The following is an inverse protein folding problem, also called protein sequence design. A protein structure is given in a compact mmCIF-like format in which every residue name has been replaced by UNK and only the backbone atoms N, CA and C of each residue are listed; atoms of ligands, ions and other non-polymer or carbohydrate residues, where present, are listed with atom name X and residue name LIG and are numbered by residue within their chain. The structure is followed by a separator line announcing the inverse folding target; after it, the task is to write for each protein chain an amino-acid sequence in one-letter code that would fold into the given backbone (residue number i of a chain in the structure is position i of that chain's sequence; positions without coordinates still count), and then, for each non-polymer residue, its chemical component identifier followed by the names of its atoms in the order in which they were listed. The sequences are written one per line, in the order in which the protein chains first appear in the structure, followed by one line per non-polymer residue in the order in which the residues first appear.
data_IF_183720795058
#
_entry.id   IF_183720795058
#
_cell.length_a   1.000
_cell.length_b   1.000
_cell.length_c   1.000
_cell.angle_alpha   90.00
_cell.angle_beta   90.00
_cell.angle_gamma   90.00
#
_symmetry.space_group_name_H-M   'P 1'
#
loop_
_entity.id
_entity.type
_entity.pdbx_description
1 polymer ?
#
# COMPACT_ATOMS: atom_id res chain seq x y z
N UNK A 1 7.61 -5.67 -20.93
CA UNK A 1 7.00 -4.75 -21.50
C UNK A 1 5.84 -4.58 -21.89
N UNK A 2 4.69 -3.53 -21.21
CA UNK A 2 3.47 -3.29 -21.62
C UNK A 2 3.41 -2.66 -22.82
N UNK A 3 2.24 -3.18 -23.60
CA UNK A 3 2.01 -2.27 -24.90
C UNK A 3 1.71 -0.95 -24.80
N UNK A 4 1.50 -0.37 -23.11
CA UNK A 4 1.35 1.32 -23.05
C UNK A 4 2.36 1.59 -23.38
N UNK A 5 3.87 1.07 -22.81
CA UNK A 5 5.45 1.64 -23.15
C UNK A 5 5.52 1.43 -24.47
N UNK A 6 4.67 0.78 -25.35
CA UNK A 6 5.22 0.54 -26.47
C UNK A 6 4.98 1.70 -27.90
N UNK A 7 3.56 1.16 -27.36
CA UNK A 7 2.75 2.72 -27.80
C UNK A 7 3.31 4.21 -27.61
N UNK A 8 4.14 4.74 -26.13
CA UNK A 8 4.57 5.63 -26.08
C UNK A 8 5.98 5.93 -27.10
N UNK A 9 6.84 4.46 -26.95
CA UNK A 9 7.92 4.70 -27.75
C UNK A 9 7.19 5.11 -29.75
N UNK A 10 6.76 4.55 -30.22
CA UNK A 10 5.58 4.90 -31.15
C UNK A 10 5.22 5.82 -31.33
N UNK A 11 5.31 7.06 -30.61
CA UNK A 11 4.17 8.46 -31.05
C UNK A 11 3.05 7.86 -31.36
N UNK A 12 2.09 6.78 -30.57
CA UNK A 12 0.96 6.88 -31.12
C UNK A 12 0.23 6.66 -30.03
N UNK A 13 0.66 7.66 -28.88
CA UNK A 13 -0.41 7.69 -27.78
C UNK A 13 -0.90 9.56 -27.99
N UNK A 14 -2.33 8.99 -28.22
CA UNK A 14 -3.09 10.67 -28.30
C UNK A 14 -2.61 11.58 -27.28
N UNK A 15 -2.34 12.88 -27.56
CA UNK A 15 -2.31 13.72 -27.05
C UNK A 15 -3.33 14.33 -25.80
N UNK A 16 -2.61 14.44 -24.57
CA UNK A 16 -3.39 14.95 -23.41
C UNK A 16 -4.64 15.93 -23.80
N UNK A 17 -5.56 16.19 -23.79
CA UNK A 17 -6.26 17.44 -24.16
C UNK A 17 -6.16 18.59 -23.36
N UNK A 18 -5.20 18.25 -21.76
CA UNK A 18 -4.69 19.64 -20.81
C UNK A 18 -3.39 19.06 -20.90
N UNK A 19 -2.80 19.86 -21.03
CA UNK A 19 -1.50 20.28 -19.87
C UNK A 19 -1.98 19.97 -18.28
N UNK A 20 -0.53 19.47 -17.75
CA UNK A 20 -0.59 19.28 -16.08
C UNK A 20 -0.61 20.74 -15.82
N UNK A 21 -0.12 21.73 -16.42
CA UNK A 21 -0.20 23.22 -15.26
C UNK A 21 -2.02 23.84 -15.87
N UNK A 22 -1.90 23.48 -17.26
CA UNK A 22 -3.80 24.07 -17.52
C UNK A 22 -4.90 22.83 -16.45
N UNK A 23 -4.67 21.62 -16.29
CA UNK A 23 -5.18 21.07 -15.18
C UNK A 23 -5.34 21.86 -13.66
N UNK A 24 -4.09 22.15 -13.58
CA UNK A 24 -3.97 22.54 -12.11
C UNK A 24 -4.81 24.20 -11.86
N UNK A 25 -4.82 24.77 -12.84
CA UNK A 25 -5.32 26.42 -13.12
C UNK A 25 -6.56 26.01 -13.11
N UNK A 26 -7.54 24.98 -13.90
CA UNK A 26 -8.98 24.36 -13.59
C UNK A 26 -8.98 24.07 -12.53
N UNK A 27 -8.42 23.05 -11.49
CA UNK A 27 -8.44 22.60 -10.24
C UNK A 27 -8.52 23.73 -9.41
N UNK A 28 -8.35 24.73 -9.28
CA UNK A 28 -7.42 25.80 -8.68
C UNK A 28 -9.41 26.59 -8.71
N UNK A 29 -9.50 27.09 -9.90
CA UNK A 29 -10.65 27.57 -10.18
C UNK A 29 -12.46 26.90 -9.83
N UNK A 30 -12.13 25.36 -9.97
CA UNK A 30 -13.26 24.80 -9.24
C UNK A 30 -13.19 24.87 -7.65
N UNK A 31 -12.44 24.80 -7.33
CA UNK A 31 -12.30 24.90 -5.43
C UNK A 31 -12.71 26.32 -5.07
N UNK A 32 -12.22 27.01 -5.94
CA UNK A 32 -12.48 29.06 -5.99
C UNK A 32 -14.05 28.92 -5.78
N UNK A 33 -14.83 27.92 -6.62
CA UNK A 33 -16.21 28.33 -7.13
C UNK A 33 -17.00 27.19 -6.14
N UNK A 34 -16.86 26.08 -5.14
CA UNK A 34 -16.70 25.41 -4.72
C UNK A 34 -16.89 26.22 -3.45
N UNK A 35 -15.85 26.41 -2.80
CA UNK A 35 -15.85 27.24 -1.76
C UNK A 35 -16.96 28.69 -1.61
N UNK A 36 -17.23 28.88 -2.97
CA UNK A 36 -17.97 30.89 -2.84
C UNK A 36 -19.36 30.24 -2.90
N UNK A 37 -19.93 28.60 -3.24
CA UNK A 37 -20.92 28.01 -3.56
C UNK A 37 -21.34 26.98 -3.11
N UNK A 38 -20.64 26.21 -1.88
CA UNK A 38 -21.14 24.28 -1.57
C UNK A 38 -21.95 24.06 -2.04
N UNK A 39 -22.94 24.37 -2.64
CA UNK A 39 -25.00 23.57 -3.02
C UNK A 39 -24.49 23.79 -4.66
N UNK A 40 -23.16 24.02 -5.27
CA UNK A 40 -23.64 24.12 -6.38
C UNK A 40 -22.55 22.49 -6.89
N UNK A 41 -23.78 22.02 -8.03
CA UNK A 41 -23.09 20.47 -7.93
C UNK A 41 -22.17 20.51 -8.87
N UNK A 42 -21.15 19.51 -8.63
CA UNK A 42 -19.82 19.12 -9.40
C UNK A 42 -20.54 18.65 -11.07
N UNK A 43 -21.32 18.53 -11.21
CA UNK A 43 -21.59 18.72 -12.45
C UNK A 43 -22.01 19.89 -13.51
N UNK A 44 -22.20 20.88 -12.65
CA UNK A 44 -22.61 22.03 -13.41
C UNK A 44 -21.04 23.23 -13.39
N UNK A 45 -20.38 22.88 -12.24
CA UNK A 45 -19.29 23.32 -12.44
C UNK A 45 -18.40 22.85 -13.57
N UNK A 46 -18.37 21.37 -14.00
CA UNK A 46 -17.60 20.95 -14.61
C UNK A 46 -17.86 21.61 -16.19
N UNK A 47 -19.51 21.82 -16.75
CA UNK A 47 -20.09 22.69 -17.53
C UNK A 47 -18.93 24.09 -17.66
N UNK A 48 -19.41 24.67 -16.46
CA UNK A 48 -18.88 26.23 -16.19
C UNK A 48 -17.19 26.29 -16.60
N UNK A 49 -16.79 25.03 -16.68
CA UNK A 49 -14.92 24.72 -16.86
C UNK A 49 -14.86 24.04 -18.09
N UNK A 50 -15.95 23.89 -18.81
CA UNK A 50 -15.82 22.93 -19.80
C UNK A 50 -15.17 21.69 -20.07
N UNK A 51 -15.12 21.27 -18.96
CA UNK A 51 -14.58 20.15 -18.86
C UNK A 51 -15.51 18.58 -18.27
N UNK A 52 -15.23 17.48 -19.05
CA UNK A 52 -15.99 16.62 -18.71
C UNK A 52 -16.03 16.03 -17.20
N UNK A 53 -17.74 15.76 -17.04
CA UNK A 53 -17.86 15.40 -15.46
C UNK A 53 -16.68 14.10 -14.93
N UNK A 54 -16.67 13.04 -15.68
CA UNK A 54 -15.23 12.17 -15.61
C UNK A 54 -14.38 12.59 -15.39
N UNK A 55 -13.66 13.62 -16.15
CA UNK A 55 -12.71 13.77 -15.73
C UNK A 55 -12.34 14.46 -14.84
N UNK A 56 -13.15 15.79 -14.31
CA UNK A 56 -13.26 16.64 -13.19
C UNK A 56 -13.35 15.37 -12.00
N UNK A 57 -14.20 14.37 -12.17
CA UNK A 57 -13.68 13.34 -11.06
C UNK A 57 -12.45 13.04 -11.19
N UNK A 58 -11.60 12.73 -11.88
CA UNK A 58 -10.28 12.07 -12.00
C UNK A 58 -9.52 13.06 -11.31
N UNK A 59 -9.26 14.20 -11.91
CA UNK A 59 -8.76 15.53 -11.64
C UNK A 59 -8.92 15.73 -9.92
N UNK A 60 -10.08 15.92 -9.46
CA UNK A 60 -10.54 16.14 -7.91
C UNK A 60 -9.63 15.14 -6.94
N UNK A 61 -9.54 13.79 -7.79
CA UNK A 61 -8.85 12.43 -6.89
C UNK A 61 -7.35 12.67 -6.86
N UNK A 62 -6.66 13.19 -8.24
CA UNK A 62 -5.62 13.40 -8.72
C UNK A 62 -4.47 14.34 -7.58
N UNK A 63 -5.47 15.43 -7.81
CA UNK A 63 -5.04 16.34 -7.18
C UNK A 63 -5.24 16.89 -5.37
N UNK A 64 -6.22 16.13 -4.91
CA UNK A 64 -6.28 16.07 -3.23
C UNK A 64 -5.29 15.53 -3.04
N UNK A 65 -4.55 14.28 -3.50
CA UNK A 65 -2.90 13.64 -3.12
C UNK A 65 -1.64 15.11 -3.41
N UNK A 66 -1.92 15.81 -3.93
CA UNK A 66 -1.25 17.06 -4.07
C UNK A 66 -1.48 18.23 -3.36
N UNK A 67 -2.19 18.39 -2.33
CA UNK A 67 -2.61 19.69 -1.29
C UNK A 67 -2.28 19.26 -0.28
N UNK A 68 -1.71 18.08 0.30
CA UNK A 68 -1.58 17.47 1.65
C UNK A 68 -0.37 17.18 1.09
N UNK A 69 0.87 17.86 1.66
CA UNK A 69 2.53 17.99 1.85
C UNK A 69 2.25 18.61 3.07
N UNK A 70 2.81 18.58 4.78
CA UNK A 70 2.63 19.67 5.55
C UNK A 70 4.54 19.73 5.56
N UNK A 71 4.76 20.95 4.61
CA UNK A 71 6.29 21.60 4.80
C UNK A 71 5.96 23.31 4.52
N UNK A 72 4.75 23.68 5.00
CA UNK A 72 5.01 24.97 4.58
C UNK A 72 5.31 25.76 6.27
N UNK A 73 6.46 26.53 6.81
CA UNK A 73 6.60 26.33 8.13
C UNK A 73 5.48 28.09 8.82
N UNK A 74 4.57 27.72 9.85
CA UNK A 74 4.41 28.63 10.90
C UNK A 74 4.17 28.18 12.04
N UNK A 75 4.67 28.17 12.86
CA UNK A 75 4.17 27.24 14.37
C UNK A 75 3.13 27.71 15.41
N UNK A 76 2.41 27.24 15.91
CA UNK A 76 2.32 27.39 17.26
C UNK A 76 1.27 26.62 17.67
N UNK A 77 1.56 26.23 19.20
CA UNK A 77 0.87 24.99 19.87
C UNK A 77 1.20 23.57 19.80
N UNK A 78 2.28 22.93 20.72
CA UNK A 78 1.94 22.01 21.46
C UNK A 78 0.99 22.00 22.55
N UNK A 79 0.70 20.35 22.94
CA UNK A 79 -0.21 20.13 23.66
C UNK A 79 -2.21 19.93 22.79
N UNK A 80 -2.08 18.66 22.45
CA UNK A 80 -3.05 18.03 22.26
C UNK A 80 -3.34 16.73 21.12
N UNK A 81 -3.76 15.35 22.00
CA UNK A 81 -4.23 14.59 20.97
C UNK A 81 -3.02 13.71 20.32
N UNK A 82 -2.32 13.15 21.27
CA UNK A 82 -1.28 11.64 21.63
C UNK A 82 -2.61 10.60 21.52
N UNK A 83 -3.47 10.32 21.71
CA UNK A 83 -4.57 9.01 21.72
C UNK A 83 -5.36 9.41 20.39
N UNK A 84 -5.18 10.63 19.76
CA UNK A 84 -5.87 10.44 18.17
C UNK A 84 -4.94 9.99 17.04
N UNK A 85 -3.78 10.23 17.51
CA UNK A 85 -2.60 9.80 16.61
C UNK A 85 -2.04 8.06 16.49
N UNK A 86 -2.89 7.69 17.33
CA UNK A 86 -3.03 5.66 17.53
C UNK A 86 -3.79 5.29 16.43
N UNK A 87 -5.34 6.38 16.29
CA UNK A 87 -6.07 5.48 15.20
C UNK A 87 -5.77 5.99 13.79
N UNK A 88 -4.43 6.75 13.48
CA UNK A 88 -4.20 7.49 12.53
C UNK A 88 -3.12 6.77 11.39
N UNK A 89 -2.78 5.62 12.12
CA UNK A 89 -1.55 4.71 11.51
C UNK A 89 -2.64 3.24 10.43
N UNK A 90 -4.18 3.34 10.86
CA UNK A 90 -5.05 2.51 10.03
C UNK A 90 -5.46 2.78 9.04
N UNK A 91 -5.45 4.08 8.26
CA UNK A 91 -6.16 4.75 7.09
C UNK A 91 -5.40 5.49 5.51
N UNK A 92 -4.14 5.62 5.71
CA UNK A 92 -2.97 6.18 4.74
C UNK A 92 -2.76 4.68 3.72
N UNK A 93 -3.89 4.71 3.04
CA UNK A 93 -3.56 4.53 1.15
C UNK A 93 -2.92 2.95 1.36
N UNK A 94 -3.75 1.50 2.01
CA UNK A 94 -3.00 0.42 1.99
C UNK A 94 -2.42 -0.56 0.96
N UNK A 95 -2.04 0.65 0.02
CA UNK A 95 -1.22 -0.46 -1.34
C UNK A 95 0.41 -0.19 -1.08
N UNK A 96 1.25 0.72 -0.87
CA UNK A 96 2.31 0.93 -0.62
C UNK A 96 3.49 0.07 0.55
N UNK A 97 2.99 -0.63 1.31
CA UNK A 97 3.07 -0.76 2.86
C UNK A 97 3.09 -2.24 3.13
N UNK A 98 2.61 -3.07 1.68
CA UNK A 98 2.35 -4.39 1.15
C UNK A 98 3.94 -5.21 1.32
N UNK A 99 4.51 -4.39 0.71
CA UNK A 99 6.59 -5.54 0.36
C UNK A 99 6.82 -5.35 1.74
N UNK A 100 6.47 -4.49 2.76
CA UNK A 100 7.12 -4.06 4.23
C UNK A 100 6.23 -5.47 5.09
N UNK A 101 4.73 -5.04 5.43
CA UNK A 101 4.38 -5.93 6.52
C UNK A 101 3.61 -7.17 6.28
N UNK A 102 3.72 -7.67 4.64
CA UNK A 102 3.20 -8.72 4.37
C UNK A 102 4.52 -9.78 3.90
N UNK A 103 4.25 -10.61 4.81
CA UNK A 103 5.18 -11.98 4.81
C UNK A 103 5.20 -12.70 3.33
N UNK A 104 4.32 -13.12 2.72
CA UNK A 104 3.89 -13.24 1.35
C UNK A 104 4.86 -12.52 -0.14
N UNK A 105 4.33 -10.84 0.21
CA UNK A 105 5.41 -10.03 -0.56
C UNK A 105 6.69 -9.89 -0.43
N UNK A 106 7.31 -9.93 1.06
CA UNK A 106 8.63 -9.88 1.11
C UNK A 106 9.20 -10.58 1.03
N UNK A 107 8.96 -12.41 0.93
CA UNK A 107 9.92 -13.26 1.07
C UNK A 107 9.12 -14.31 -0.59
N UNK A 108 8.58 -14.44 -0.66
CA UNK A 108 8.29 -15.60 -1.44
C UNK A 108 7.01 -15.61 -2.37
N UNK A 109 6.01 -14.23 -2.64
CA UNK A 109 5.49 -14.01 -3.36
C UNK A 109 6.14 -13.64 -5.18
N UNK A 110 7.48 -12.56 -4.86
CA UNK A 110 8.39 -12.94 -6.45
C UNK A 110 8.80 -14.25 -6.82
N UNK A 111 9.57 -14.76 -5.85
CA UNK A 111 10.05 -16.28 -6.53
C UNK A 111 8.99 -16.93 -6.85
N UNK A 112 7.87 -17.46 -6.39
CA UNK A 112 6.71 -17.56 -6.60
C UNK A 112 6.21 -17.74 -8.28
N UNK A 113 6.14 -16.20 -8.31
CA UNK A 113 5.16 -15.60 -9.56
C UNK A 113 6.22 -15.56 -10.69
N UNK A 114 7.87 -15.72 -10.41
CA UNK A 114 8.75 -16.13 -11.24
C UNK A 114 8.85 -17.19 -11.74
N UNK A 115 8.81 -18.11 -11.04
CA UNK A 115 8.60 -19.43 -11.48
C UNK A 115 7.37 -19.86 -12.05
N UNK A 116 6.25 -19.57 -11.78
CA UNK A 116 5.44 -19.71 -12.88
C UNK A 116 5.57 -18.86 -14.53
N UNK A 117 5.47 -17.71 -14.09
CA UNK A 117 5.88 -16.96 -15.23
C UNK A 117 7.01 -17.38 -16.33
N UNK A 118 7.87 -18.63 -15.42
CA UNK A 118 9.00 -18.93 -16.47
C UNK A 118 8.24 -20.32 -17.33
N UNK A 119 7.78 -21.10 -16.24
CA UNK A 119 7.01 -22.33 -16.62
C UNK A 119 6.21 -21.57 -18.03
N UNK A 120 4.82 -20.73 -17.68
CA UNK A 120 3.84 -20.37 -18.82
C UNK A 120 5.01 -20.11 -19.87
N UNK A 121 6.26 -19.08 -19.92
CA UNK A 121 7.07 -18.59 -20.95
C UNK A 121 7.32 -20.18 -22.07
N UNK A 122 8.03 -20.87 -21.06
CA UNK A 122 8.19 -22.74 -21.79
C UNK A 122 7.06 -23.12 -22.29
N UNK A 123 6.24 -23.27 -21.90
CA UNK A 123 5.15 -23.69 -22.35
C UNK A 123 4.98 -23.17 -23.40
N UNK A 124 5.01 -21.48 -23.48
CA UNK A 124 4.55 -20.86 -24.93
C UNK A 124 5.46 -20.83 -25.93
N UNK A 125 6.67 -21.76 -26.09
CA UNK A 125 7.94 -21.90 -26.54
C UNK A 125 7.23 -23.19 -27.53
N UNK A 126 7.55 -24.29 -26.41
CA UNK A 126 7.72 -25.59 -26.56
C UNK A 126 6.41 -26.41 -26.34
N UNK A 127 5.56 -25.61 -25.51
CA UNK A 127 4.09 -26.40 -25.31
C UNK A 127 2.68 -26.86 -26.48
N UNK A 128 2.48 -27.70 -26.03
CA UNK A 128 1.57 -28.83 -27.62
C UNK A 128 0.18 -27.11 -27.29
N UNK A 129 -0.01 -26.68 -28.45
CA UNK A 129 -1.32 -25.46 -28.13
C UNK A 129 -2.19 -25.91 -29.30
N UNK A 130 -3.36 -25.75 -28.40
CA UNK A 130 -4.38 -26.02 -29.65
C UNK A 130 -4.94 -24.36 -29.52
N UNK A 131 -5.86 -23.91 -30.87
CA UNK A 131 -6.15 -22.60 -30.99
C UNK A 131 -7.63 -22.38 -30.60
N UNK A 132 -8.82 -21.60 -31.33
CA UNK A 132 -9.70 -21.31 -30.81
C UNK A 132 -9.92 -21.09 -32.49
N UNK A 133 -11.69 -21.23 -32.76
CA UNK A 133 -12.01 -21.15 -33.74
C UNK A 133 -11.71 -19.79 -34.64
N UNK A 134 -11.20 -18.62 -33.91
CA UNK A 134 -10.71 -17.46 -34.29
C UNK A 134 -9.57 -17.69 -34.26
N UNK A 135 -8.37 -18.52 -34.42
CA UNK A 135 -7.13 -18.53 -34.21
C UNK A 135 -6.35 -18.07 -33.24
N UNK A 136 -6.87 -17.80 -32.25
CA UNK A 136 -6.23 -17.61 -30.78
C UNK A 136 -5.51 -18.77 -30.06
N UNK A 137 -4.34 -18.03 -29.77
CA UNK A 137 -4.00 -19.51 -28.74
C UNK A 137 -4.66 -19.68 -27.42
N UNK A 138 -5.19 -20.78 -27.21
CA UNK A 138 -6.02 -21.18 -25.53
C UNK A 138 -4.92 -20.93 -24.91
N UNK A 139 -5.74 -20.88 -23.73
CA UNK A 139 -4.75 -20.88 -22.12
C UNK A 139 -4.22 -22.04 -21.99
N UNK A 140 -3.30 -22.26 -21.30
CA UNK A 140 -2.32 -23.48 -21.05
C UNK A 140 -4.10 -24.55 -20.34
N UNK A 141 -4.24 -25.51 -20.26
CA UNK A 141 -5.40 -26.61 -19.53
C UNK A 141 -4.69 -26.34 -18.13
N UNK A 142 -5.91 -26.87 -17.27
CA UNK A 142 -5.89 -26.50 -16.15
C UNK A 142 -4.84 -27.62 -15.03
N UNK A 143 -4.19 -28.69 -16.08
CA UNK A 143 -3.71 -29.78 -15.46
C UNK A 143 -1.98 -29.52 -15.28
N UNK A 144 -2.13 -28.43 -16.38
CA UNK A 144 -0.55 -28.21 -16.38
C UNK A 144 -0.61 -27.00 -15.74
N UNK A 145 -1.61 -25.67 -15.53
CA UNK A 145 -1.08 -24.79 -14.74
C UNK A 145 -0.86 -25.23 -13.00
N UNK A 146 -1.77 -26.11 -13.16
CA UNK A 146 -1.61 -26.57 -11.42
C UNK A 146 -0.48 -27.61 -11.28
N UNK A 147 0.24 -28.28 -12.05
CA UNK A 147 1.82 -28.40 -11.51
C UNK A 147 2.82 -27.82 -11.82
N UNK A 148 2.36 -26.57 -12.22
CA UNK A 148 3.35 -25.35 -12.10
C UNK A 148 3.20 -24.40 -10.96
N UNK A 149 2.03 -24.45 -10.45
CA UNK A 149 1.76 -24.25 -8.78
C UNK A 149 2.30 -24.84 -8.02
N UNK A 150 2.25 -26.24 -8.19
CA UNK A 150 3.43 -27.45 -7.50
C UNK A 150 4.33 -26.95 -7.77
N UNK A 151 4.54 -27.17 -8.43
CA UNK A 151 6.48 -27.00 -9.02
C UNK A 151 7.04 -25.96 -8.19
N UNK A 152 6.06 -24.52 -8.56
CA UNK A 152 6.74 -23.22 -8.04
C UNK A 152 6.87 -23.29 -5.89
N UNK A 153 5.93 -24.18 -5.82
CA UNK A 153 5.56 -24.41 -4.35
C UNK A 153 7.33 -25.14 -3.97
N UNK A 154 7.13 -26.28 -4.42
CA UNK A 154 8.06 -26.84 -3.99
C UNK A 154 9.29 -26.35 -4.02
N UNK A 155 9.90 -25.28 -5.26
CA UNK A 155 10.82 -24.82 -4.89
C UNK A 155 11.19 -23.54 -4.23
N UNK A 156 10.38 -23.29 -3.10
CA UNK A 156 10.40 -22.54 -2.09
C UNK A 156 10.47 -22.86 -1.07
N UNK A 157 11.97 -22.79 -0.14
CA UNK A 157 12.42 -23.21 1.11
C UNK A 157 11.58 -22.87 2.40
N UNK A 158 10.98 -23.78 3.26
CA UNK A 158 10.04 -23.97 4.35
C UNK A 158 10.59 -22.77 4.91
N UNK A 159 12.20 -22.52 5.37
CA UNK A 159 12.55 -21.79 6.14
C UNK A 159 11.95 -19.93 5.51
N UNK A 160 12.11 -19.86 4.48
CA UNK A 160 12.22 -18.57 3.45
C UNK A 160 10.42 -17.80 4.18
N UNK A 161 10.06 -19.10 4.40
CA UNK A 161 8.22 -18.74 4.78
C UNK A 161 8.22 -18.38 5.77
N UNK A 162 9.15 -18.87 6.61
CA UNK A 162 9.09 -19.10 8.44
C UNK A 162 8.98 -17.50 8.71
N UNK A 163 10.54 -17.64 8.05
CA UNK A 163 11.76 -16.50 8.24
C UNK A 163 10.83 -14.96 7.75
N UNK A 164 9.96 -15.31 6.95
CA UNK A 164 9.21 -14.35 6.53
C UNK A 164 8.44 -13.76 7.64
N UNK A 165 7.43 -14.36 8.27
CA UNK A 165 6.59 -13.68 9.66
C UNK A 165 7.15 -13.27 10.66
N UNK A 166 8.85 -13.27 10.85
CA UNK A 166 9.53 -13.12 11.93
C UNK A 166 9.75 -11.57 11.52
N UNK A 167 10.36 -11.30 10.27
CA UNK A 167 10.84 -10.66 9.29
C UNK A 167 10.07 -9.27 9.40
N UNK A 168 8.56 -9.41 9.44
CA UNK A 168 7.53 -9.00 9.07
C UNK A 168 6.77 -8.27 10.62
N UNK A 169 7.28 -9.05 11.62
CA UNK A 169 7.30 -8.39 13.21
C UNK A 169 5.77 -9.11 13.69
N UNK A 170 5.42 -10.49 12.89
CA UNK A 170 4.19 -10.95 13.05
C UNK A 170 4.34 -12.27 14.15
N UNK A 171 5.62 -13.29 14.04
CA UNK A 171 5.82 -13.95 14.91
C UNK A 171 6.36 -13.83 15.71
N UNK A 172 7.02 -12.47 16.01
CA UNK A 172 8.33 -12.23 16.53
C UNK A 172 8.35 -12.43 18.34
N UNK A 173 9.00 -12.54 19.28
CA UNK A 173 9.28 -12.74 20.42
C UNK A 173 8.37 -11.65 21.25
N UNK A 174 7.50 -11.66 22.80
CA UNK A 174 7.38 -10.55 22.87
C UNK A 174 7.76 -9.93 23.89
N UNK A 175 9.17 -10.66 24.01
CA UNK A 175 10.38 -9.81 24.94
C UNK A 175 10.84 -9.11 24.23
N UNK A 176 11.44 -8.78 23.12
CA UNK A 176 11.59 -8.24 22.47
C UNK A 176 13.00 -8.52 21.47
N UNK A 177 13.47 -9.95 22.27
CA UNK A 177 14.74 -10.78 21.85
C UNK A 177 14.53 -11.02 20.11
N UNK A 178 13.53 -10.92 19.21
CA UNK A 178 13.53 -10.51 17.89
C UNK A 178 13.28 -9.40 17.16
N UNK A 179 12.93 -8.29 17.62
CA UNK A 179 12.87 -6.89 17.18
C UNK A 179 14.04 -6.62 16.08
N UNK A 180 15.41 -7.22 16.23
CA UNK A 180 16.02 -6.80 15.06
C UNK A 180 16.06 -7.64 13.61
N UNK A 181 15.12 -8.40 13.81
CA UNK A 181 14.76 -9.41 12.58
C UNK A 181 14.11 -8.11 11.81
N UNK A 182 13.04 -7.84 12.30
CA UNK A 182 11.92 -6.35 11.96
C UNK A 182 12.53 -6.18 10.35
N UNK A 183 12.79 -6.04 9.34
CA UNK A 183 13.13 -5.20 8.47
C UNK A 183 12.68 -3.72 8.06
N UNK A 184 11.72 -3.33 8.55
CA UNK A 184 10.90 -2.07 8.39
C UNK A 184 11.79 -1.42 9.52
N UNK A 185 12.76 -1.67 10.19
CA UNK A 185 12.88 -1.35 11.13
C UNK A 185 14.83 -0.78 11.46
N UNK A 186 15.10 -1.25 10.57
CA UNK A 186 16.40 -1.67 9.57
C UNK A 186 16.72 -0.22 9.92
N UNK A 187 18.04 0.67 10.07
CA UNK A 187 18.47 1.62 9.94
C UNK A 187 18.39 2.20 8.34
N UNK A 188 18.35 1.15 7.14
CA UNK A 188 18.11 1.39 5.94
C UNK A 188 16.51 1.20 5.75
N UNK A 189 16.01 1.26 6.23
CA UNK A 189 14.23 0.96 6.55
C UNK A 189 13.53 1.89 6.18
N UNK A 190 12.14 1.94 5.79
CA UNK A 190 11.42 2.46 5.57
C UNK A 190 10.49 3.24 6.94
N UNK A 191 10.97 3.04 7.75
CA UNK A 191 10.37 3.35 8.68
C UNK A 191 11.47 4.08 9.72
N UNK A 192 12.27 5.68 9.87
CA UNK A 192 13.07 6.10 10.65
C UNK A 192 12.71 5.90 11.90
N UNK A 193 13.78 5.37 12.57
CA UNK A 193 13.57 5.52 14.25
C UNK A 193 12.49 4.13 14.40
N UNK A 194 12.03 3.49 13.73
CA UNK A 194 10.93 2.35 13.85
C UNK A 194 11.15 1.38 15.08
N UNK A 195 12.52 1.07 15.57
CA UNK A 195 13.01 0.40 16.88
C UNK A 195 13.13 1.14 17.69
N UNK A 196 13.20 2.48 18.14
CA UNK A 196 12.56 3.38 19.09
C UNK A 196 11.57 3.37 19.65
N UNK A 197 10.96 3.33 18.67
CA UNK A 197 9.03 3.67 18.74
C UNK A 197 8.81 2.39 19.38
N UNK A 198 9.08 1.58 19.21
CA UNK A 198 8.86 0.06 19.50
C UNK A 198 9.30 -0.65 21.02
N UNK A 199 10.59 0.20 21.30
CA UNK A 199 11.02 -0.13 22.61
C UNK A 199 10.32 1.26 23.84
N UNK A 200 9.52 2.47 23.24
CA UNK A 200 8.87 2.77 23.75
C UNK A 200 7.78 2.65 24.06
N UNK A 201 6.95 2.11 22.99
CA UNK A 201 5.58 1.54 23.04
C UNK A 201 5.76 0.36 23.95
N UNK A 202 6.32 -0.83 24.22
CA UNK A 202 6.58 -1.75 25.07
C UNK A 202 6.91 -1.23 26.46
N UNK A 203 7.71 -0.17 26.75
CA UNK A 203 7.63 0.64 27.82
C UNK A 203 6.63 1.52 28.48
N UNK A 204 5.75 1.80 27.74
CA UNK A 204 4.57 2.15 28.30
C UNK A 204 3.50 0.98 28.56
N UNK A 205 3.13 0.35 28.08
CA UNK A 205 2.88 -0.87 28.02
C UNK A 205 2.84 -1.57 29.30
N UNK A 206 3.88 -1.88 29.98
CA UNK A 206 4.74 -2.11 31.25
C UNK A 206 4.16 -1.72 32.21
N UNK A 207 4.36 -0.19 31.55
CA UNK A 207 3.87 0.93 33.02
C UNK A 207 2.71 0.67 33.23
N UNK A 208 2.03 0.75 31.77
CA UNK A 208 0.21 0.63 32.08
C UNK A 208 -0.05 -0.43 32.70
N UNK A 209 0.35 -1.95 32.27
CA UNK A 209 -0.31 -3.18 33.23
C UNK A 209 0.13 -3.21 34.56
N UNK A 210 1.20 -2.52 35.01
CA UNK A 210 1.60 -2.49 35.93
C UNK A 210 0.82 -1.50 37.54
N UNK A 211 0.47 -0.19 36.21
CA UNK A 211 -0.48 0.77 36.91
C UNK A 211 -2.01 0.20 37.72
N UNK A 212 -2.03 -0.94 35.99
CA UNK A 212 -3.63 -1.25 36.18
C UNK A 212 -3.74 -2.58 37.40
N UNK A 213 -2.74 -3.58 37.47
CA UNK A 213 -2.28 -4.12 38.60
C UNK A 213 -2.36 -3.53 40.03
N UNK A 214 -1.47 -2.48 40.11
CA UNK A 214 -1.57 -1.96 41.67
C UNK A 214 -3.28 -1.40 41.43
N UNK A 215 -3.73 -0.81 40.81
CA UNK A 215 -5.12 -0.66 40.68
C UNK A 215 -6.00 -1.62 41.29
N UNK A 216 -5.98 -2.71 40.54
CA UNK A 216 -6.57 -4.14 41.17
C UNK A 216 -6.21 -3.96 42.31
N UNK A 217 -5.21 -4.25 43.14
CA UNK A 217 -4.53 -4.63 44.29
C UNK A 217 -5.05 -3.50 45.14
N UNK A 218 -5.08 -2.56 45.05
CA UNK A 218 -5.38 -1.46 45.81
C UNK A 218 -6.98 -1.34 45.65
N UNK A 219 -7.88 -1.57 45.20
CA UNK A 219 -9.28 -1.76 44.92
C UNK A 219 -9.43 -3.11 45.84
N UNK A 220 -8.77 -4.04 45.43
CA UNK A 220 -9.06 -5.62 46.12
C UNK A 220 -8.88 -5.15 47.62
N UNK A 221 -7.96 -4.49 48.02
CA UNK A 221 -7.02 -4.05 49.87
C UNK A 221 -8.85 -3.24 50.02
N UNK A 222 -9.15 -2.48 49.52
CA UNK A 222 -10.08 -1.67 49.78
C UNK A 222 -11.98 -2.15 50.37
N UNK A 223 -11.97 -3.34 49.75
CA UNK A 223 -13.51 -4.25 49.74
C UNK A 223 -13.33 -5.28 50.95
N UNK A 224 -12.41 -5.55 51.52
CA UNK A 224 -11.93 -5.89 52.34
C UNK A 224 -11.26 -5.20 54.23
#
# INVERSE_FOLDING_TARGET
MTIYRWKRKLGQTKPNKHSHSEQKELMKRYYEIKDKNPEIRDEDIAKMLKIGGSTLYKWKKQFKRQQFHPNSVDGHSVEENAAANVQKIGNSNSGSCTKFVQAADVSWNAPFKAKIRQQYEDWMLHGEKTTTSSGNTRAAPMNIYLNWIHEAWEGIPKENISKSFKTCGITNAFDGSEDGEIHCFKEDGPVPNGMLRLQQAREMAEFDFLAEGKFIKLFLKNLY
#
